data_IF_552397597895
#
_entry.id   IF_552397597895
#
_cell.length_a   1.000
_cell.length_b   1.000
_cell.length_c   1.000
_cell.angle_alpha   90.00
_cell.angle_beta   90.00
_cell.angle_gamma   90.00
#
_symmetry.space_group_name_H-M   'P 1'
#
loop_
_entity.id
_entity.type
_entity.pdbx_description
1 polymer ?
#
# COMPACT_ATOMS: atom_id res chain seq x y z
N UNK A 1 -4.27 13.06 45.34
CA UNK A 1 -5.37 11.90 44.84
C UNK A 1 -6.62 12.16 42.91
N UNK A 2 -6.53 13.38 42.88
CA UNK A 2 -7.02 14.07 41.68
C UNK A 2 -5.59 13.67 40.51
N UNK A 3 -4.42 13.82 40.42
CA UNK A 3 -3.86 13.43 39.39
C UNK A 3 -3.81 12.33 39.15
N UNK A 4 -3.69 11.35 39.99
CA UNK A 4 -3.71 10.14 39.68
C UNK A 4 -4.74 9.69 38.47
N UNK A 5 -5.62 10.05 38.67
CA UNK A 5 -7.33 9.97 38.26
C UNK A 5 -7.41 10.73 36.63
N UNK A 6 -6.23 11.12 36.30
CA UNK A 6 -5.70 12.34 34.94
C UNK A 6 -4.89 10.74 34.37
N UNK A 7 -3.69 10.82 35.21
CA UNK A 7 -2.90 10.39 34.52
C UNK A 7 -3.51 8.67 34.19
N UNK A 8 -4.46 7.79 34.52
CA UNK A 8 -4.88 6.86 34.35
C UNK A 8 -5.72 6.74 33.27
N UNK A 9 -6.12 8.06 33.11
CA UNK A 9 -7.08 7.79 31.66
C UNK A 9 -6.12 8.14 30.63
N UNK A 10 -4.89 8.78 30.73
CA UNK A 10 -4.46 9.14 29.38
C UNK A 10 -3.85 7.44 29.30
N UNK A 11 -3.27 6.35 30.23
CA UNK A 11 -3.22 5.54 30.10
C UNK A 11 -3.90 4.85 29.21
N UNK A 12 -5.08 5.05 29.61
CA UNK A 12 -6.34 4.23 28.69
C UNK A 12 -6.45 4.31 27.11
N UNK A 13 -6.29 5.90 26.58
CA UNK A 13 -5.94 6.40 25.56
C UNK A 13 -5.11 5.58 24.60
N UNK A 14 -3.74 5.26 25.48
CA UNK A 14 -3.03 5.12 24.62
C UNK A 14 -3.31 3.26 24.08
N UNK A 15 -3.89 2.90 24.38
CA UNK A 15 -4.47 1.20 24.15
C UNK A 15 -5.76 0.82 22.92
N UNK A 16 -5.53 2.23 22.33
CA UNK A 16 -6.54 1.72 21.17
C UNK A 16 -5.76 0.77 20.42
N UNK A 17 -6.53 0.03 20.55
CA UNK A 17 -5.94 -1.45 19.64
C UNK A 17 -6.00 -0.94 17.95
N UNK A 18 -4.66 -1.29 17.57
CA UNK A 18 -5.16 -1.06 15.66
C UNK A 18 -5.35 -2.32 15.17
N UNK A 19 -6.73 -2.24 15.46
CA UNK A 19 -7.75 -3.31 14.39
C UNK A 19 -7.16 -2.76 13.44
N UNK A 20 -6.72 -3.94 12.58
CA UNK A 20 -6.44 -3.68 10.97
C UNK A 20 -7.36 -3.80 10.49
N UNK A 21 -7.94 -2.63 9.30
CA UNK A 21 -9.12 -2.47 8.25
C UNK A 21 -10.03 -3.71 7.73
N UNK A 22 -10.59 -4.10 7.55
CA UNK A 22 -11.19 -4.81 7.00
C UNK A 22 -10.91 -4.71 5.49
N UNK A 23 -10.79 -5.97 4.48
CA UNK A 23 -10.41 -5.99 3.08
C UNK A 23 -11.45 -5.03 2.28
N UNK A 24 -12.39 -5.02 2.92
CA UNK A 24 -13.90 -4.29 1.94
C UNK A 24 -13.25 -2.89 2.41
N UNK A 25 -13.17 -2.31 3.50
CA UNK A 25 -13.02 -0.84 4.57
C UNK A 25 -11.65 -0.43 3.07
N UNK A 26 -10.59 -1.37 3.27
CA UNK A 26 -9.34 -0.99 2.40
C UNK A 26 -10.06 -0.81 0.51
N UNK A 27 -10.67 -1.30 0.24
CA UNK A 27 -11.28 -1.25 -0.99
C UNK A 27 -12.16 -0.39 -1.89
N UNK A 28 -12.78 0.01 -0.37
CA UNK A 28 -13.78 1.22 -0.76
C UNK A 28 -13.28 2.59 -0.23
N UNK A 29 -11.88 2.59 0.40
CA UNK A 29 -11.23 3.79 0.74
C UNK A 29 -10.94 4.82 -0.60
N UNK A 30 -11.89 5.92 -0.41
CA UNK A 30 -12.02 6.76 -1.25
C UNK A 30 -11.57 8.16 -0.80
N UNK A 31 -10.51 8.02 0.15
CA UNK A 31 -10.27 9.00 0.70
C UNK A 31 -9.37 10.15 -0.54
N UNK A 32 -8.74 10.56 -0.75
CA UNK A 32 -7.75 11.46 -1.36
C UNK A 32 -6.61 11.65 -0.69
N UNK A 33 -6.02 11.34 0.58
CA UNK A 33 -4.61 11.20 1.04
C UNK A 33 -4.14 9.53 0.76
N UNK A 34 -5.28 8.61 0.60
CA UNK A 34 -4.81 6.92 0.09
C UNK A 34 -3.84 6.87 -0.85
N UNK A 35 -3.98 7.90 -2.21
CA UNK A 35 -2.69 7.78 -3.09
C UNK A 35 -1.72 8.38 -2.33
N UNK A 36 -1.16 9.40 -1.71
CA UNK A 36 -0.42 9.70 -1.63
C UNK A 36 0.25 8.80 -0.16
N UNK A 37 -0.32 8.13 0.75
CA UNK A 37 0.03 7.14 1.68
C UNK A 37 0.42 5.88 0.91
N UNK A 38 -0.06 5.46 -0.20
CA UNK A 38 0.38 4.25 -0.97
C UNK A 38 1.85 4.37 -1.97
N UNK A 39 1.99 6.06 -2.24
CA UNK A 39 2.88 6.12 -2.97
C UNK A 39 4.08 6.06 -1.90
N UNK A 40 3.62 6.94 -0.99
CA UNK A 40 5.00 7.22 0.17
C UNK A 40 5.41 5.81 0.64
N UNK A 41 4.83 4.28 0.78
CA UNK A 41 4.90 3.42 1.33
C UNK A 41 5.54 2.51 -0.25
N UNK A 42 5.18 2.64 -1.01
CA UNK A 42 5.67 1.79 -2.26
C UNK A 42 6.94 2.58 -2.79
N UNK A 43 7.56 3.76 -2.14
CA UNK A 43 8.77 4.74 -2.30
C UNK A 43 9.74 4.60 -0.99
N UNK A 44 9.37 3.64 0.06
CA UNK A 44 10.21 3.65 1.32
C UNK A 44 10.33 1.71 0.64
N UNK A 45 9.42 1.28 0.02
CA UNK A 45 9.63 -0.34 0.00
C UNK A 45 10.85 -0.33 -1.45
N UNK A 46 10.67 0.80 -2.01
CA UNK A 46 12.02 0.71 -3.30
C UNK A 46 11.57 0.72 -4.55
N UNK A 47 10.36 -0.32 -4.97
CA UNK A 47 9.45 -1.38 -6.16
C UNK A 47 8.80 -2.12 -5.63
N UNK A 48 8.08 -1.94 -6.51
CA UNK A 48 6.62 -3.15 -6.80
C UNK A 48 6.65 -4.08 -7.72
N UNK A 49 6.32 -5.27 -7.25
CA UNK A 49 6.23 -6.72 -8.41
C UNK A 49 4.86 -6.84 -8.38
N UNK A 50 4.75 -6.49 -9.80
CA UNK A 50 3.75 -6.86 -11.04
C UNK A 50 3.24 -7.83 -11.50
N UNK A 51 2.71 -9.09 -10.89
CA UNK A 51 2.42 -10.08 -11.42
C UNK A 51 0.91 -10.23 -12.48
N UNK A 52 1.12 -10.69 -14.26
CA UNK A 52 0.29 -9.91 -14.87
C UNK A 52 0.35 -10.99 -16.34
N UNK A 53 -0.56 -11.18 -17.19
CA UNK A 53 -0.43 -11.82 -18.15
C UNK A 53 -0.46 -10.72 -19.73
N UNK A 54 -0.54 -9.39 -19.63
CA UNK A 54 -0.27 -8.36 -20.55
C UNK A 54 0.98 -8.16 -21.03
N UNK A 55 1.22 -8.39 -22.50
CA UNK A 55 2.32 -8.42 -23.46
C UNK A 55 3.46 -7.27 -22.73
N UNK A 56 4.47 -7.97 -22.80
CA UNK A 56 5.56 -6.75 -22.66
C UNK A 56 5.89 -5.41 -22.80
N UNK A 57 5.82 -5.31 -24.14
CA UNK A 57 5.50 -4.27 -24.88
C UNK A 57 4.84 -3.18 -24.65
N UNK A 58 3.59 -3.41 -23.35
CA UNK A 58 2.42 -2.61 -23.34
C UNK A 58 2.74 -2.58 -22.10
N UNK A 59 2.95 -3.29 -21.27
CA UNK A 59 3.91 -3.41 -19.86
C UNK A 59 5.19 -2.05 -19.66
N UNK A 60 6.07 -2.12 -20.72
CA UNK A 60 7.02 -1.30 -20.92
C UNK A 60 6.64 0.39 -20.82
N UNK A 61 5.93 0.63 -21.49
CA UNK A 61 5.00 1.70 -21.89
C UNK A 61 4.18 2.05 -20.48
N UNK A 62 3.84 1.25 -19.77
CA UNK A 62 2.94 1.68 -18.70
C UNK A 62 4.01 1.75 -16.87
N UNK A 63 5.02 0.92 -17.21
CA UNK A 63 6.27 0.70 -15.88
C UNK A 63 7.14 2.27 -16.48
N UNK A 64 7.18 2.26 -17.64
CA UNK A 64 7.75 4.14 -17.61
C UNK A 64 6.88 4.68 -17.26
N UNK A 65 5.31 5.54 -17.82
CA UNK A 65 4.86 5.98 -17.40
C UNK A 65 4.60 5.94 -15.92
N UNK A 66 4.45 4.90 -15.07
CA UNK A 66 4.32 4.72 -13.51
C UNK A 66 5.33 5.76 -12.61
N UNK A 67 6.53 5.27 -13.59
CA UNK A 67 8.10 5.55 -13.07
C UNK A 67 8.13 6.82 -13.27
N UNK A 68 7.68 7.16 -14.06
CA UNK A 68 7.73 9.08 -14.41
C UNK A 68 7.00 9.82 -13.30
N UNK A 69 5.86 9.40 -13.17
CA UNK A 69 4.85 9.68 -12.22
C UNK A 69 4.75 9.67 -11.19
N UNK A 70 5.58 8.74 -9.77
CA UNK A 70 5.74 7.88 -8.66
C UNK A 70 7.02 7.97 -8.55
N UNK A 71 8.05 8.25 -9.50
CA UNK A 71 9.16 7.62 -8.76
C UNK A 71 9.71 6.61 -8.29
N UNK A 72 8.77 5.27 -8.72
CA UNK A 72 8.72 4.05 -8.20
C UNK A 72 9.08 3.07 -9.16
N UNK A 73 9.86 2.13 -9.16
CA UNK A 73 10.12 0.66 -10.36
C UNK A 73 9.16 -0.47 -10.01
N UNK A 74 9.00 -0.89 -11.02
CA UNK A 74 7.51 -1.61 -11.10
C UNK A 74 8.93 -3.29 -12.24
N UNK A 75 8.76 -4.68 -11.19
CA UNK A 75 9.18 -5.56 -11.58
C UNK A 75 8.15 -6.40 -12.23
N UNK A 76 8.13 -6.66 -13.23
CA UNK A 76 6.63 -7.18 -14.02
C UNK A 76 7.57 -8.68 -14.36
N UNK A 77 6.23 -9.07 -13.23
CA UNK A 77 6.12 -10.76 -13.66
C UNK A 77 5.31 -11.35 -14.40
N UNK A 78 5.62 -11.71 -15.54
CA UNK A 78 4.65 -12.15 -16.44
C UNK A 78 5.00 -14.13 -16.92
N UNK A 79 3.79 -14.77 -15.93
CA UNK A 79 4.09 -16.34 -16.53
C UNK A 79 4.19 -16.17 -17.93
N UNK A 80 5.09 -16.73 -18.67
CA UNK A 80 4.97 -17.43 -20.03
C UNK A 80 3.72 -18.91 -19.87
N UNK A 81 2.99 -18.83 -21.14
CA UNK A 81 1.99 -19.91 -20.85
C UNK A 81 2.24 -21.23 -20.54
N UNK A 82 3.00 -21.39 -19.49
CA UNK A 82 3.53 -22.84 -18.86
C UNK A 82 2.57 -22.78 -17.24
N UNK A 83 1.55 -23.56 -17.37
CA UNK A 83 0.62 -23.87 -16.61
C UNK A 83 1.48 -23.73 -15.10
N UNK A 84 0.96 -23.24 -14.56
CA UNK A 84 0.80 -23.01 -13.06
C UNK A 84 0.10 -24.11 -12.32
N UNK A 85 1.31 -24.56 -11.33
CA UNK A 85 0.64 -26.00 -10.82
C UNK A 85 -0.54 -26.21 -10.23
#
# INVERSE_FOLDING_TARGET
>A
MKPLLFALAFALACCAKAQGQSFSELALDGRPERIQRLVAGAKKEGALTLYTSIPEKDMAVLTADFDKRYGVKVNVWRASSVKVL
#
